data_IF_469834984826
#
_entry.id   IF_469834984826
#
_cell.length_a   1.000
_cell.length_b   1.000
_cell.length_c   1.000
_cell.angle_alpha   90.00
_cell.angle_beta   90.00
_cell.angle_gamma   90.00
#
_symmetry.space_group_name_H-M   'P 1'
#
loop_
_entity.id
_entity.type
_entity.pdbx_description
1 polymer ?
#
# COMPACT_ATOMS: atom_id res chain seq x y z
N UNK A 1 -39.13 27.32 -12.23
CA UNK A 1 -37.79 28.22 -13.22
C UNK A 1 -35.96 27.55 -13.00
N UNK A 2 -36.07 26.02 -13.15
CA UNK A 2 -34.99 25.29 -12.29
C UNK A 2 -33.94 26.03 -13.93
N UNK A 3 -32.31 26.18 -12.72
CA UNK A 3 -31.66 26.71 -14.02
C UNK A 3 -31.05 26.11 -14.87
N UNK A 4 -31.30 25.85 -16.25
CA UNK A 4 -30.55 24.52 -17.55
C UNK A 4 -28.99 24.93 -17.01
N UNK A 5 -28.42 23.87 -16.03
CA UNK A 5 -26.95 23.52 -15.79
C UNK A 5 -26.07 23.78 -17.01
N UNK A 6 -25.57 24.31 -17.76
CA UNK A 6 -24.39 23.92 -18.89
C UNK A 6 -23.30 23.01 -18.17
N UNK A 7 -23.90 21.57 -19.20
CA UNK A 7 -23.58 20.58 -19.14
C UNK A 7 -21.55 20.48 -19.18
N UNK A 8 -21.36 21.42 -19.86
CA UNK A 8 -19.90 21.93 -19.93
C UNK A 8 -19.18 22.24 -19.18
N UNK A 9 -19.60 23.38 -18.52
CA UNK A 9 -19.14 23.78 -17.00
C UNK A 9 -19.29 22.91 -16.30
N UNK A 10 -20.12 22.19 -15.69
CA UNK A 10 -20.24 21.55 -14.36
C UNK A 10 -19.45 20.17 -15.10
N UNK A 11 -18.95 19.63 -15.82
CA UNK A 11 -18.45 18.18 -16.69
C UNK A 11 -16.57 18.42 -15.80
N UNK A 12 -16.13 19.86 -16.39
CA UNK A 12 -15.22 20.81 -15.73
C UNK A 12 -14.98 20.61 -14.86
N UNK A 13 -16.05 21.07 -13.98
CA UNK A 13 -16.12 21.37 -12.11
C UNK A 13 -15.95 20.01 -11.53
N UNK A 14 -16.87 19.18 -11.89
CA UNK A 14 -16.67 17.77 -11.47
C UNK A 14 -15.14 17.02 -11.46
N UNK A 15 -14.69 17.23 -12.65
CA UNK A 15 -13.30 16.72 -13.27
C UNK A 15 -12.07 17.64 -11.84
N UNK A 16 -12.27 18.79 -11.73
CA UNK A 16 -11.29 19.58 -11.23
C UNK A 16 -11.34 18.95 -9.78
N UNK A 17 -12.83 18.52 -9.15
CA UNK A 17 -13.09 18.14 -8.02
C UNK A 17 -12.60 16.77 -7.82
N UNK A 18 -12.83 15.89 -8.84
CA UNK A 18 -12.48 14.72 -8.36
C UNK A 18 -10.83 14.47 -8.88
N UNK A 19 -9.76 15.63 -9.16
CA UNK A 19 -8.83 15.34 -9.35
C UNK A 19 -8.35 16.14 -8.30
N UNK A 20 -8.69 16.93 -7.44
CA UNK A 20 -8.00 17.34 -6.19
C UNK A 20 -8.73 16.60 -5.16
N UNK A 21 -9.86 15.77 -5.56
CA UNK A 21 -9.77 15.03 -4.20
C UNK A 21 -9.26 13.67 -4.33
N UNK A 22 -8.32 13.04 -5.69
CA UNK A 22 -7.75 12.14 -6.21
C UNK A 22 -5.45 12.29 -5.25
N UNK A 23 -5.73 13.90 -5.28
CA UNK A 23 -4.09 14.31 -5.17
C UNK A 23 -4.48 14.53 -3.49
N UNK A 24 -5.82 14.60 -2.58
CA UNK A 24 -5.38 14.20 -1.10
C UNK A 24 -4.67 12.76 -0.87
N UNK A 25 -5.23 12.12 -1.42
CA UNK A 25 -5.08 10.60 -1.45
C UNK A 25 -3.50 9.68 -1.32
N UNK A 26 -3.07 10.28 -0.24
CA UNK A 26 -1.17 9.88 0.07
C UNK A 26 -1.80 8.11 -0.01
N UNK A 27 -1.22 7.45 -0.90
CA UNK A 27 -0.40 5.82 -0.40
C UNK A 27 0.15 5.89 0.40
N UNK A 28 0.00 5.35 1.49
CA UNK A 28 1.07 4.85 2.29
C UNK A 28 1.55 3.87 1.63
N UNK A 29 2.49 3.13 1.29
CA UNK A 29 2.84 1.89 0.91
C UNK A 29 3.94 1.04 2.22
N UNK A 30 2.93 0.60 2.94
CA UNK A 30 3.82 -0.19 3.99
C UNK A 30 4.87 -0.99 3.42
N UNK A 31 6.18 -1.02 3.61
CA UNK A 31 6.55 -2.52 2.77
C UNK A 31 6.16 -3.68 3.90
N UNK A 32 5.91 -5.16 3.09
CA UNK A 32 5.91 -5.84 3.59
C UNK A 32 7.45 -7.23 3.95
N UNK A 33 8.02 -7.24 4.91
CA UNK A 33 8.88 -8.18 4.93
C UNK A 33 8.86 -9.30 5.13
N UNK A 34 8.83 -10.44 4.62
CA UNK A 34 8.97 -11.73 4.77
C UNK A 34 10.16 -11.87 5.70
N UNK A 35 10.22 -12.63 6.66
CA UNK A 35 11.09 -13.02 7.60
C UNK A 35 11.41 -13.91 7.58
N UNK A 36 13.17 -14.15 7.10
CA UNK A 36 14.14 -15.10 6.63
C UNK A 36 14.23 -15.48 5.33
N UNK A 37 13.12 -14.66 4.03
CA UNK A 37 13.23 -15.08 2.58
C UNK A 37 14.83 -14.48 2.23
N UNK A 38 15.16 -15.51 1.53
CA UNK A 38 15.03 -16.67 0.56
C UNK A 38 15.26 -17.78 1.36
N UNK A 39 16.23 -18.17 2.29
CA UNK A 39 17.06 -18.63 2.87
C UNK A 39 16.29 -19.90 4.16
N UNK A 40 15.37 -19.07 4.74
CA UNK A 40 14.89 -20.05 6.16
C UNK A 40 13.21 -18.93 6.48
N UNK A 41 12.73 -19.60 7.49
CA UNK A 41 11.36 -18.95 8.16
C UNK A 41 11.50 -17.92 9.03
N UNK A 42 10.33 -17.98 9.87
CA UNK A 42 10.76 -17.93 11.09
C UNK A 42 10.99 -19.21 12.10
N UNK A 43 12.01 -19.69 12.11
CA UNK A 43 12.54 -20.76 12.34
C UNK A 43 14.02 -20.57 12.88
N UNK A 44 14.37 -21.20 13.78
CA UNK A 44 15.84 -21.63 14.21
C UNK A 44 16.85 -21.41 13.60
N UNK A 45 16.82 -21.84 12.27
CA UNK A 45 17.61 -21.75 11.20
C UNK A 45 18.53 -20.86 10.40
N UNK A 46 17.46 -19.78 10.31
CA UNK A 46 17.54 -18.78 9.89
C UNK A 46 18.71 -17.69 10.56
N UNK A 47 19.85 -17.11 9.62
CA UNK A 47 20.34 -15.96 10.24
C UNK A 47 19.44 -14.84 10.56
N UNK A 48 19.11 -13.96 11.40
CA UNK A 48 18.35 -12.99 11.74
C UNK A 48 19.11 -11.65 11.44
N UNK A 49 20.58 -12.01 11.94
CA UNK A 49 20.96 -10.68 11.95
C UNK A 49 21.97 -10.29 10.54
N UNK A 50 22.08 -11.08 9.95
CA UNK A 50 22.40 -11.11 8.47
C UNK A 50 21.01 -10.75 7.60
N UNK A 51 19.82 -11.65 7.75
CA UNK A 51 18.76 -10.92 7.65
C UNK A 51 18.05 -9.47 7.79
N UNK A 52 18.58 -9.04 8.43
CA UNK A 52 17.61 -7.74 9.28
C UNK A 52 18.92 -6.44 9.01
N UNK A 53 19.89 -6.62 8.88
CA UNK A 53 21.31 -5.69 8.40
C UNK A 53 20.89 -5.58 6.89
N UNK A 54 20.55 -6.58 5.73
CA UNK A 54 19.82 -6.48 4.11
C UNK A 54 19.01 -5.51 4.40
N UNK A 55 17.99 -5.25 5.70
CA UNK A 55 16.74 -4.92 4.96
C UNK A 55 17.00 -3.35 6.09
N UNK A 56 15.75 -2.11 5.32
CA UNK A 56 15.75 -0.76 5.81
C UNK A 56 14.20 -0.83 6.53
N UNK A 57 14.19 -0.55 7.41
CA UNK A 57 12.67 -0.81 8.22
C UNK A 57 12.08 1.13 8.22
N UNK A 58 11.02 1.26 7.88
CA UNK A 58 10.06 2.24 8.33
C UNK A 58 9.48 2.10 9.16
N UNK A 59 8.81 3.38 9.69
CA UNK A 59 7.60 3.09 10.86
C UNK A 59 6.33 3.21 9.79
N UNK A 60 4.97 1.90 9.91
CA UNK A 60 4.40 1.44 9.15
C UNK A 60 4.73 0.48 8.65
N UNK A 61 5.78 -0.35 8.20
CA UNK A 61 6.43 -1.42 7.68
C UNK A 61 5.84 -2.49 9.11
N UNK A 62 5.62 -3.64 7.79
CA UNK A 62 5.17 -4.80 8.62
C UNK A 62 6.26 -6.18 8.29
N UNK A 63 6.37 -7.38 9.41
CA UNK A 63 7.08 -8.25 9.47
C UNK A 63 6.47 -9.15 9.51
N UNK A 64 6.55 -9.72 8.21
CA UNK A 64 5.33 -10.98 7.94
C UNK A 64 6.21 -12.53 7.71
N UNK A 65 5.16 -13.58 8.71
CA UNK A 65 5.91 -14.82 8.38
C UNK A 65 5.45 -14.98 7.29
N UNK A 66 6.17 -16.02 6.50
CA UNK A 66 5.66 -16.90 5.18
C UNK A 66 4.19 -16.81 5.09
N UNK A 67 3.83 -17.87 6.24
CA UNK A 67 2.44 -18.12 5.71
C UNK A 67 1.37 -17.07 5.87
N UNK A 68 1.85 -16.13 6.40
CA UNK A 68 0.57 -14.69 6.41
C UNK A 68 0.68 -13.78 5.33
N UNK A 69 1.65 -13.71 4.40
CA UNK A 69 2.66 -13.17 3.32
C UNK A 69 1.27 -13.31 1.96
N UNK A 70 1.26 -14.17 2.10
CA UNK A 70 0.22 -14.71 0.24
C UNK A 70 -1.34 -14.21 0.95
N UNK A 71 -1.97 -13.87 1.96
CA UNK A 71 -2.86 -13.40 2.26
C UNK A 71 -2.97 -11.89 2.72
N UNK A 72 -2.01 -10.96 2.82
CA UNK A 72 -1.94 -9.79 3.03
C UNK A 72 -1.66 -8.75 2.05
N UNK A 73 -1.55 -9.20 0.71
CA UNK A 73 -0.97 -9.13 -0.60
C UNK A 73 -2.89 -9.30 -1.70
N UNK A 74 -3.35 -9.91 -1.04
CA UNK A 74 -4.63 -10.48 -1.45
C UNK A 74 -5.38 -9.01 -1.58
N UNK A 75 -5.07 -8.38 -0.08
CA UNK A 75 -6.47 -7.46 0.34
C UNK A 75 -5.76 -6.54 0.02
N UNK A 76 -4.29 -6.07 0.16
CA UNK A 76 -3.72 -4.62 -0.34
C UNK A 76 -3.69 -4.38 -1.40
N UNK A 77 -4.22 -5.51 -2.66
CA UNK A 77 -4.60 -5.04 -3.85
C UNK A 77 -6.10 -4.29 -4.14
N UNK A 78 -6.87 -4.48 -3.47
CA UNK A 78 -8.43 -4.21 -3.14
C UNK A 78 -8.76 -3.27 -2.86
N UNK A 79 -8.02 -2.38 -1.90
CA UNK A 79 -7.82 -0.98 -1.61
C UNK A 79 -7.20 0.26 -2.32
#
# INVERSE_FOLDING_TARGET
>A
MAPAVSMEGTTKALLAYVAVALSLIHAVTAADYVVGNPAGGWDGRTDYKSWAAAQTFAPGDTLSKPQLASWRLGIACLA
#
